data_IF_314440477999
#
_entry.id   IF_314440477999
#
_cell.length_a   1.000
_cell.length_b   1.000
_cell.length_c   1.000
_cell.angle_alpha   90.00
_cell.angle_beta   90.00
_cell.angle_gamma   90.00
#
_symmetry.space_group_name_H-M   'P 1'
#
loop_
_entity.id
_entity.type
_entity.pdbx_description
1 polymer ?
#
# COMPACT_ATOMS: atom_id res chain seq x y z
N UNK A 1 34.75 -24.76 17.53
CA UNK A 1 33.81 -23.92 17.18
C UNK A 1 34.50 -22.96 17.40
N UNK A 2 33.98 -22.30 16.13
CA UNK A 2 34.50 -21.07 14.97
C UNK A 2 33.26 -19.87 14.84
N UNK A 3 33.68 -19.08 15.85
CA UNK A 3 33.05 -18.03 15.35
C UNK A 3 33.65 -16.79 14.65
N UNK A 4 33.45 -16.90 13.04
CA UNK A 4 33.69 -15.51 12.48
C UNK A 4 33.44 -14.11 12.27
N UNK A 5 33.01 -13.38 13.32
CA UNK A 5 32.76 -12.00 12.74
C UNK A 5 33.53 -11.14 11.79
N UNK A 6 32.52 -11.03 10.78
CA UNK A 6 33.04 -10.04 9.92
C UNK A 6 32.35 -8.58 10.04
N UNK A 7 33.01 -7.39 10.71
CA UNK A 7 32.57 -6.55 10.82
C UNK A 7 32.50 -5.72 9.15
N UNK A 8 31.52 -4.84 8.82
CA UNK A 8 31.39 -4.53 7.35
C UNK A 8 31.47 -3.11 8.33
N UNK A 9 32.18 -2.19 7.86
CA UNK A 9 32.57 -0.73 7.84
C UNK A 9 31.53 0.19 6.47
N UNK A 10 30.53 0.87 6.92
CA UNK A 10 29.89 1.60 6.01
C UNK A 10 30.27 2.99 6.75
N UNK A 11 30.87 4.05 6.15
CA UNK A 11 31.24 5.55 6.41
C UNK A 11 29.75 6.27 6.26
N UNK A 12 29.16 6.57 7.61
CA UNK A 12 27.83 7.64 7.19
C UNK A 12 29.12 8.89 7.96
N UNK A 13 28.33 9.53 6.28
CA UNK A 13 28.95 11.02 5.62
C UNK A 13 27.92 11.42 5.07
N UNK A 14 27.25 12.71 5.22
CA UNK A 14 26.73 13.88 4.57
C UNK A 14 25.14 13.77 5.41
N UNK A 15 24.03 14.51 5.45
CA UNK A 15 24.45 16.37 5.87
C UNK A 15 23.33 16.74 6.55
N UNK A 16 23.86 17.45 7.40
CA UNK A 16 22.66 18.25 8.16
C UNK A 16 21.72 19.41 7.57
N UNK A 17 20.32 19.41 7.85
CA UNK A 17 19.57 19.88 6.88
C UNK A 17 18.41 19.74 7.99
N UNK A 18 18.54 20.33 9.41
CA UNK A 18 16.77 20.13 9.91
C UNK A 18 16.52 21.30 9.12
N UNK A 19 15.81 21.60 8.75
CA UNK A 19 14.81 22.96 8.23
C UNK A 19 13.55 21.85 8.54
N UNK A 20 12.55 22.48 9.55
CA UNK A 20 11.70 22.13 9.69
C UNK A 20 10.16 22.48 9.13
N UNK A 21 9.28 21.61 8.49
CA UNK A 21 8.22 21.75 7.85
C UNK A 21 7.79 20.65 8.56
N UNK A 22 6.56 21.04 9.86
CA UNK A 22 5.68 20.36 9.87
C UNK A 22 4.70 20.12 8.25
N UNK A 23 4.82 18.62 7.76
CA UNK A 23 4.27 18.22 6.65
C UNK A 23 2.94 18.16 6.71
N UNK A 24 2.03 19.32 6.48
CA UNK A 24 0.41 19.39 6.75
C UNK A 24 -0.06 18.07 5.84
N UNK A 25 -0.68 17.31 5.99
CA UNK A 25 -1.50 16.25 5.18
C UNK A 25 -1.16 16.39 3.91
N UNK A 26 -0.31 16.11 2.83
CA UNK A 26 -0.16 16.17 1.24
C UNK A 26 -1.37 15.12 1.09
N UNK A 27 -2.71 16.06 0.85
CA UNK A 27 -3.67 14.98 0.16
C UNK A 27 -2.94 14.98 -1.38
N UNK A 28 -2.81 13.49 -1.59
CA UNK A 28 -2.25 13.08 -2.91
C UNK A 28 -3.12 13.48 -3.59
N UNK A 29 -3.30 13.94 -5.33
CA UNK A 29 -4.67 14.18 -5.88
C UNK A 29 -4.69 13.08 -6.32
N UNK A 30 -5.88 12.79 -6.45
CA UNK A 30 -6.38 11.64 -6.78
C UNK A 30 -6.10 11.25 -8.38
N UNK A 31 -5.94 10.51 -8.69
CA UNK A 31 -5.25 10.07 -10.28
C UNK A 31 -7.09 9.68 -10.53
N UNK A 32 -7.37 10.15 -11.83
CA UNK A 32 -8.29 9.22 -12.74
C UNK A 32 -7.76 7.78 -13.23
N UNK A 33 -8.83 7.01 -13.47
CA UNK A 33 -8.12 5.82 -14.08
C UNK A 33 -7.67 5.44 -15.05
N UNK A 34 -7.39 6.40 -15.91
CA UNK A 34 -7.06 6.58 -17.11
C UNK A 34 -5.37 6.57 -17.17
N UNK A 35 -4.84 7.80 -15.91
CA UNK A 35 -4.04 8.25 -15.21
C UNK A 35 -2.98 6.81 -14.48
N UNK A 36 -4.11 6.12 -13.58
CA UNK A 36 -3.91 4.86 -13.09
C UNK A 36 -3.38 3.87 -13.73
N UNK A 37 -4.12 3.60 -14.82
CA UNK A 37 -3.95 2.31 -15.68
C UNK A 37 -2.41 3.01 -16.46
N UNK A 38 -2.21 4.45 -17.07
CA UNK A 38 -1.05 4.58 -17.75
C UNK A 38 -0.15 4.25 -16.46
N UNK A 39 0.18 5.01 -15.52
CA UNK A 39 1.16 4.47 -14.00
C UNK A 39 1.84 3.64 -13.81
N UNK A 40 0.76 2.16 -13.89
CA UNK A 40 1.04 0.64 -13.78
C UNK A 40 1.58 0.73 -15.07
N UNK A 41 1.24 0.40 -15.95
CA UNK A 41 1.48 0.24 -17.29
C UNK A 41 3.05 0.95 -17.22
N UNK A 42 3.50 2.20 -16.88
CA UNK A 42 4.74 2.52 -16.58
C UNK A 42 5.61 2.34 -16.22
N UNK A 43 5.03 1.67 -14.85
CA UNK A 43 6.13 0.96 -13.46
C UNK A 43 7.07 0.16 -14.26
N UNK A 44 6.45 -0.76 -15.56
CA UNK A 44 7.18 -1.89 -15.46
C UNK A 44 7.32 -3.15 -15.05
N UNK A 45 6.67 -2.69 -13.73
CA UNK A 45 6.63 -4.06 -13.01
C UNK A 45 4.98 -4.33 -13.41
N UNK A 46 4.21 -6.20 -13.33
CA UNK A 46 3.57 -6.94 -13.86
C UNK A 46 2.53 -6.94 -12.21
N UNK A 47 1.10 -6.79 -12.29
CA UNK A 47 0.46 -7.34 -10.83
C UNK A 47 1.34 -9.15 -10.55
N UNK A 48 1.55 -9.53 -11.39
CA UNK A 48 1.85 -11.02 -11.13
C UNK A 48 3.24 -10.95 -10.33
N UNK A 49 4.34 -9.84 -10.86
CA UNK A 49 5.70 -10.14 -10.25
C UNK A 49 5.19 -9.12 -8.85
N UNK A 50 4.29 -8.43 -8.66
CA UNK A 50 4.12 -7.43 -7.31
C UNK A 50 3.41 -8.59 -6.18
N UNK A 51 2.70 -9.82 -6.62
CA UNK A 51 2.21 -10.53 -6.12
C UNK A 51 3.20 -11.61 -5.31
N UNK A 52 3.92 -12.58 -6.44
CA UNK A 52 5.27 -12.69 -6.22
C UNK A 52 6.16 -12.32 -5.45
N UNK A 53 6.53 -11.02 -5.43
CA UNK A 53 7.40 -10.40 -4.75
C UNK A 53 7.11 -10.35 -3.01
N UNK A 54 5.73 -9.77 -2.64
CA UNK A 54 5.20 -9.87 -1.64
C UNK A 54 4.71 -11.17 -1.12
N UNK A 55 4.62 -12.12 -1.71
CA UNK A 55 4.13 -13.67 -1.11
C UNK A 55 5.81 -13.96 -0.72
N UNK A 56 6.62 -14.08 -1.78
CA UNK A 56 8.02 -14.42 -1.27
C UNK A 56 8.68 -13.64 -0.19
N UNK A 57 8.02 -12.25 0.01
CA UNK A 57 8.57 -11.16 1.28
C UNK A 57 7.88 -11.66 2.48
N UNK A 58 7.04 -12.43 2.54
CA UNK A 58 6.02 -12.11 4.03
C UNK A 58 6.03 -13.95 4.37
N UNK A 59 5.99 -15.13 3.27
CA UNK A 59 5.40 -16.20 3.52
C UNK A 59 4.16 -16.73 3.64
N UNK A 60 3.40 -15.58 2.91
CA UNK A 60 1.58 -15.66 3.40
C UNK A 60 1.64 -16.25 1.67
N UNK A 61 -0.28 -15.89 1.72
CA UNK A 61 -0.74 -15.96 0.62
C UNK A 61 -1.78 -14.85 0.42
N UNK A 62 -1.11 -14.11 -0.87
CA UNK A 62 -2.28 -13.15 -1.32
C UNK A 62 -3.62 -13.42 -1.53
N UNK A 63 -4.87 -12.56 -1.12
CA UNK A 63 -6.04 -12.68 -1.35
C UNK A 63 -6.56 -11.64 -2.56
N UNK A 64 -5.85 -10.30 -2.27
CA UNK A 64 -6.08 -9.46 -3.89
C UNK A 64 -4.50 -8.98 -3.64
N UNK A 65 -4.88 -7.80 -4.77
CA UNK A 65 -3.41 -6.96 -5.20
C UNK A 65 -4.38 -5.87 -6.06
N UNK A 66 -3.69 -4.58 -6.11
CA UNK A 66 -4.29 -3.52 -6.78
C UNK A 66 -3.29 -2.64 -6.54
N UNK A 67 -3.39 -1.23 -7.58
CA UNK A 67 -2.35 -0.35 -7.76
C UNK A 67 -3.09 0.66 -7.12
N UNK A 68 -2.58 0.88 -6.28
CA UNK A 68 -2.74 2.39 -5.43
C UNK A 68 -1.55 2.85 -4.61
N UNK A 69 -2.02 4.38 -4.14
CA UNK A 69 -1.09 5.40 -3.26
C UNK A 69 -1.04 4.29 -1.72
N UNK A 70 0.45 4.34 -1.24
CA UNK A 70 0.35 4.34 0.21
C UNK A 70 -0.39 5.59 0.61
N UNK A 71 -0.16 5.64 2.30
CA UNK A 71 -0.29 6.96 2.66
C UNK A 71 0.80 7.84 2.83
N UNK A 72 1.80 7.42 2.22
CA UNK A 72 2.98 8.42 2.38
C UNK A 72 2.97 9.15 0.56
N UNK A 73 2.14 9.02 -0.14
CA UNK A 73 1.61 9.38 -1.56
C UNK A 73 2.60 8.81 -2.27
N UNK A 74 3.04 7.66 -2.13
CA UNK A 74 3.96 6.86 -2.91
C UNK A 74 2.79 5.82 -3.89
N UNK A 75 2.57 5.69 -5.08
CA UNK A 75 1.94 4.84 -5.86
C UNK A 75 2.86 3.04 -6.30
N UNK A 76 2.09 2.25 -5.68
CA UNK A 76 2.76 1.08 -5.94
C UNK A 76 1.94 -0.35 -6.13
N UNK A 77 2.15 -1.51 -6.03
CA UNK A 77 1.05 -2.56 -5.40
C UNK A 77 1.16 -2.67 -4.35
N UNK A 78 -0.42 -2.55 -3.57
CA UNK A 78 -0.92 -3.01 -2.35
C UNK A 78 -1.37 -4.70 -3.01
N UNK A 79 -0.62 -5.04 -2.01
CA UNK A 79 -0.86 -6.79 -1.91
C UNK A 79 -1.85 -7.28 -0.34
N UNK A 80 -3.16 -7.59 -0.80
CA UNK A 80 -3.36 -8.34 1.40
C UNK A 80 -2.81 -9.92 0.61
N UNK A 81 -2.58 -10.24 2.10
CA UNK A 81 -1.59 -11.53 2.41
C UNK A 81 -2.20 -11.77 3.32
N UNK A 82 -2.58 -13.18 3.52
CA UNK A 82 -2.78 -13.93 4.86
C UNK A 82 -1.70 -14.69 4.98
N UNK A 83 -1.43 -14.36 6.44
CA UNK A 83 -0.41 -15.34 7.00
C UNK A 83 -0.58 -16.86 7.81
N UNK A 84 0.40 -17.16 8.35
CA UNK A 84 -0.40 -18.68 9.07
C UNK A 84 -1.20 -18.91 10.26
N UNK A 85 -1.36 -17.55 10.71
CA UNK A 85 -1.78 -17.60 11.30
C UNK A 85 -3.50 -16.97 11.13
N UNK A 86 -4.25 -16.93 9.60
CA UNK A 86 -5.39 -16.77 8.84
C UNK A 86 -5.72 -14.99 9.16
N UNK A 87 -4.19 -14.04 9.84
CA UNK A 87 -4.83 -12.67 9.96
C UNK A 87 -4.22 -12.05 8.64
N UNK A 88 -5.05 -11.28 8.10
CA UNK A 88 -4.95 -10.13 7.09
C UNK A 88 -4.33 -9.03 7.17
N UNK A 89 -2.72 -8.89 6.37
CA UNK A 89 -1.74 -7.72 6.32
C UNK A 89 -1.64 -7.22 4.97
N UNK A 90 -1.66 -6.22 5.35
CA UNK A 90 -1.64 -5.21 3.48
C UNK A 90 0.09 -5.07 3.27
N UNK A 91 0.21 -5.04 2.35
CA UNK A 91 1.99 -4.71 1.95
C UNK A 91 1.62 -3.94 0.91
N UNK A 92 2.88 -3.27 0.70
CA UNK A 92 3.01 -2.47 -0.22
C UNK A 92 4.60 -3.22 -0.99
N UNK A 93 4.66 -3.12 -2.26
CA UNK A 93 5.52 -3.28 -3.16
C UNK A 93 5.93 -1.93 -4.13
N UNK A 94 7.20 -1.71 -3.63
CA UNK A 94 7.53 -0.79 -4.69
C UNK A 94 7.86 -1.27 -6.42
N UNK A 95 7.20 -0.48 -7.53
CA UNK A 95 7.51 -0.98 -9.02
C UNK A 95 9.27 -0.88 -9.40
N UNK A 96 9.48 0.33 -8.45
CA UNK A 96 10.78 0.55 -9.17
C UNK A 96 11.70 -0.46 -8.89
N UNK A 97 11.94 -0.88 -7.10
CA UNK A 97 12.83 -2.02 -7.18
C UNK A 97 12.30 -3.54 -6.55
N UNK A 98 10.99 -3.93 -6.31
CA UNK A 98 10.41 -4.86 -5.80
C UNK A 98 10.69 -4.83 -4.33
N UNK A 99 10.97 -3.87 -3.30
CA UNK A 99 10.77 -3.79 -2.10
C UNK A 99 9.49 -3.87 -1.66
N UNK A 100 9.20 -5.00 -0.42
CA UNK A 100 8.21 -4.96 -0.05
C UNK A 100 8.64 -4.60 1.43
N UNK A 101 7.10 -3.57 2.12
CA UNK A 101 6.80 -3.01 3.04
C UNK A 101 5.83 -2.72 3.54
N UNK A 102 5.05 -3.18 4.94
CA UNK A 102 4.06 -3.24 5.66
C UNK A 102 3.25 -2.04 5.42
N UNK A 103 2.36 -1.73 5.20
CA UNK A 103 1.20 -0.96 5.41
C UNK A 103 0.74 -0.90 6.87
N UNK A 104 1.00 0.29 7.44
CA UNK A 104 0.38 0.48 8.55
C UNK A 104 -1.00 1.21 8.92
N UNK A 105 -2.30 0.47 8.50
CA UNK A 105 -3.15 1.06 8.81
C UNK A 105 -3.04 2.27 10.42
N UNK A 106 -3.85 3.81 9.56
CA UNK A 106 -3.93 4.30 10.18
C UNK A 106 -5.03 4.51 10.10
N UNK A 107 -6.11 4.02 11.68
CA UNK A 107 -7.04 3.89 11.89
C UNK A 107 -7.80 5.30 11.33
N UNK A 108 -8.88 5.29 10.08
CA UNK A 108 -9.87 6.15 9.89
C UNK A 108 -10.67 5.98 9.00
N UNK A 109 -10.63 4.87 8.16
CA UNK A 109 -11.46 4.55 6.85
C UNK A 109 -12.64 3.36 7.01
N UNK A 110 -13.26 3.60 7.99
CA UNK A 110 -14.75 2.65 8.15
C UNK A 110 -15.53 3.80 8.31
N UNK A 111 -15.91 4.24 7.07
CA UNK A 111 -17.70 5.16 6.59
C UNK A 111 -17.94 4.03 5.85
N UNK A 112 -18.83 3.11 6.94
CA UNK A 112 -20.09 2.65 6.31
C UNK A 112 -20.80 3.70 5.70
N UNK A 113 -21.09 3.36 3.91
CA UNK A 113 -21.74 4.47 3.23
C UNK A 113 -23.40 3.60 3.72
N UNK A 114 -23.93 3.92 5.24
CA UNK A 114 -25.44 3.16 4.76
C UNK A 114 -26.48 4.12 3.74
N UNK A 115 -26.79 2.63 3.18
CA UNK A 115 -27.79 3.30 1.84
C UNK A 115 -29.12 2.59 2.27
N UNK A 116 -29.21 4.25 2.80
CA UNK A 116 -30.64 4.68 3.20
C UNK A 116 -31.60 4.34 1.63
N UNK A 117 -31.97 3.40 1.80
CA UNK A 117 -33.43 2.68 0.35
C UNK A 117 -34.18 3.24 2.11
N UNK A 118 -34.47 4.74 1.31
CA UNK A 118 -35.96 5.30 1.51
C UNK A 118 -37.00 4.25 0.33
N UNK A 119 -37.02 3.47 0.42
CA UNK A 119 -38.80 3.11 -0.35
C UNK A 119 -40.06 3.75 -0.50
N UNK A 120 -40.11 4.09 -1.77
CA UNK A 120 -41.73 4.57 -2.75
C UNK A 120 -42.52 4.17 -1.73
N UNK A 121 -43.39 4.95 -1.47
CA UNK A 121 -44.62 4.76 -0.34
C UNK A 121 -46.20 5.56 -0.85
N UNK A 122 -45.62 5.67 -1.92
CA UNK A 122 -47.29 6.76 -2.42
C UNK A 122 -48.50 5.43 -2.08
N UNK A 123 -49.16 5.38 -1.94
CA UNK A 123 -50.40 4.28 -1.54
C UNK A 123 -51.47 5.28 -1.34
N UNK A 124 -52.46 5.62 -1.70
CA UNK A 124 -54.00 5.55 -1.86
C UNK A 124 -54.13 6.67 -0.44
N UNK A 125 -55.41 7.49 -0.80
CA UNK A 125 -56.49 7.39 -2.35
C UNK A 125 -57.86 8.29 -0.88
N UNK A 126 -58.70 9.05 -1.77
CA UNK A 126 -60.11 9.58 -1.59
C UNK A 126 -60.19 11.11 -1.29
#
# INVERSE_FOLDING_TARGET
>A
MKRIITVSLIPVTLAAGIAGAAWAGTDTPEMTDAQEIRAALDSGMTLTQAIDAAQSGTGGTALSAGWENNDQGAWGYEVEIADASSAVQTWFVNPADGSVSKVMETQDDHRDSEHADEGDGDYDGD
#
